data_IF_477942918311
#
_entry.id   IF_477942918311
#
_cell.length_a   1.000
_cell.length_b   1.000
_cell.length_c   1.000
_cell.angle_alpha   90.00
_cell.angle_beta   90.00
_cell.angle_gamma   90.00
#
_symmetry.space_group_name_H-M   'P 1'
#
loop_
_entity.id
_entity.type
_entity.pdbx_description
1 polymer ?
#
# COMPACT_ATOMS: atom_id res chain seq x y z
N UNK A 1 12.65 4.64 29.82
CA UNK A 1 13.67 5.30 28.74
C UNK A 1 14.40 6.32 28.86
N UNK A 2 16.01 6.55 28.71
CA UNK A 2 16.90 7.78 28.78
C UNK A 2 16.70 7.85 27.50
N UNK A 3 16.46 9.24 27.06
CA UNK A 3 17.01 9.91 25.41
C UNK A 3 17.63 10.75 25.80
N UNK A 4 19.56 10.67 25.41
CA UNK A 4 20.21 11.30 25.11
C UNK A 4 20.22 12.42 24.26
N UNK A 5 20.26 13.41 23.99
CA UNK A 5 20.56 14.95 23.01
C UNK A 5 21.60 14.66 22.37
N UNK A 6 21.35 15.09 21.33
CA UNK A 6 22.07 14.49 20.38
C UNK A 6 22.62 15.91 18.93
N UNK A 7 21.36 16.16 18.22
CA UNK A 7 21.55 16.82 17.89
C UNK A 7 20.63 18.78 17.92
N UNK A 8 19.78 18.52 19.17
CA UNK A 8 19.11 19.58 19.48
C UNK A 8 20.08 20.24 20.81
N UNK A 9 19.71 21.78 20.85
CA UNK A 9 19.73 22.28 22.49
C UNK A 9 18.36 22.38 23.09
N UNK A 10 18.65 22.07 24.44
CA UNK A 10 17.70 22.10 25.58
C UNK A 10 17.04 23.68 25.38
N UNK A 11 15.75 23.92 25.85
CA UNK A 11 14.82 25.00 25.73
C UNK A 11 15.14 25.72 24.10
N UNK A 12 15.85 25.28 23.39
CA UNK A 12 15.57 26.05 22.00
C UNK A 12 14.39 25.07 21.10
N UNK A 13 13.80 26.31 20.40
CA UNK A 13 12.96 25.71 19.24
C UNK A 13 13.26 25.07 18.45
N UNK A 14 13.25 23.92 17.96
CA UNK A 14 13.33 22.91 16.74
C UNK A 14 13.36 23.26 15.44
N UNK A 15 12.42 23.70 15.48
CA UNK A 15 11.74 24.58 13.98
C UNK A 15 12.62 25.71 14.04
N UNK A 16 13.36 25.91 14.70
CA UNK A 16 14.03 27.50 14.41
C UNK A 16 15.79 26.46 13.68
N UNK A 17 16.46 25.90 13.82
CA UNK A 17 16.97 25.11 13.49
C UNK A 17 17.44 24.94 11.48
N UNK A 18 15.99 25.47 10.94
CA UNK A 18 16.17 25.51 9.22
C UNK A 18 15.86 27.09 8.74
N UNK A 19 15.58 27.61 7.88
CA UNK A 19 15.26 28.22 7.01
C UNK A 19 14.15 27.96 6.59
N UNK A 20 12.75 28.97 6.31
CA UNK A 20 11.46 28.75 5.51
C UNK A 20 10.96 29.42 4.95
N UNK A 21 10.49 28.48 3.48
CA UNK A 21 10.00 29.53 2.78
C UNK A 21 8.68 29.53 2.31
N UNK A 22 7.90 30.29 1.69
CA UNK A 22 6.76 29.46 0.84
C UNK A 22 6.72 29.33 -0.28
N UNK A 23 6.71 28.07 -0.82
CA UNK A 23 6.66 27.43 -2.22
C UNK A 23 5.57 26.90 -2.59
N UNK A 24 4.57 26.97 -4.08
CA UNK A 24 3.85 26.64 -4.56
C UNK A 24 4.39 25.00 -5.21
N UNK A 25 3.12 24.29 -4.85
CA UNK A 25 3.26 22.60 -5.66
C UNK A 25 2.13 22.98 -6.71
N UNK A 26 2.35 22.60 -7.94
CA UNK A 26 1.25 22.15 -8.64
C UNK A 26 1.48 20.51 -9.47
N UNK A 27 0.69 20.30 -9.37
CA UNK A 27 0.61 18.99 -10.15
C UNK A 27 -0.35 18.67 -11.00
N UNK A 28 -0.04 18.29 -12.16
CA UNK A 28 -0.80 18.23 -13.44
C UNK A 28 -0.75 16.62 -13.67
N UNK A 29 -1.80 16.25 -14.86
CA UNK A 29 -2.07 15.22 -15.47
C UNK A 29 -1.29 15.65 -16.73
N UNK A 30 -0.67 14.08 -17.16
CA UNK A 30 -0.39 13.88 -18.88
C UNK A 30 -0.27 14.83 -19.35
N UNK A 31 -1.92 15.19 -20.20
CA UNK A 31 -2.52 16.11 -20.66
C UNK A 31 -2.52 17.78 -20.39
N UNK A 32 -1.64 18.33 -19.28
CA UNK A 32 -1.14 19.37 -18.76
C UNK A 32 -2.69 19.89 -17.58
N UNK A 33 -3.38 19.21 -17.76
CA UNK A 33 -4.77 19.55 -16.32
C UNK A 33 -4.24 19.17 -15.36
N UNK A 34 -4.37 20.12 -14.71
CA UNK A 34 -4.56 20.71 -13.21
C UNK A 34 -4.95 19.27 -12.06
N UNK A 35 -4.32 18.62 -11.13
CA UNK A 35 -4.84 17.87 -10.58
C UNK A 35 -5.21 18.64 -9.04
N UNK A 36 -3.64 19.32 -8.57
CA UNK A 36 -3.90 19.87 -7.89
C UNK A 36 -2.68 20.93 -7.19
N UNK A 37 -3.25 22.29 -6.90
CA UNK A 37 -2.19 23.49 -6.62
C UNK A 37 -2.74 23.86 -5.08
N UNK A 38 -0.99 24.18 -4.81
CA UNK A 38 -0.95 25.31 -3.62
C UNK A 38 0.09 25.98 -3.72
N UNK A 39 -0.15 27.42 -3.52
CA UNK A 39 0.97 28.15 -3.88
C UNK A 39 1.55 28.80 -2.48
N UNK A 40 1.13 28.80 -1.17
CA UNK A 40 1.62 29.16 0.15
C UNK A 40 1.47 27.94 0.80
N UNK A 41 2.88 27.08 0.44
CA UNK A 41 3.28 26.00 1.34
C UNK A 41 4.68 25.97 2.13
N UNK A 42 4.46 26.18 3.10
CA UNK A 42 5.75 26.80 4.39
C UNK A 42 6.61 25.56 4.44
N UNK A 43 7.60 25.32 3.75
CA UNK A 43 8.65 24.09 3.81
C UNK A 43 9.93 24.93 4.20
N UNK A 44 10.74 23.80 5.02
CA UNK A 44 12.06 24.14 4.61
C UNK A 44 12.79 24.33 3.70
N UNK A 45 14.09 25.63 3.61
CA UNK A 45 14.61 26.31 2.58
C UNK A 45 15.34 25.55 1.73
N UNK A 46 16.05 24.50 2.50
CA UNK A 46 17.48 23.57 2.27
C UNK A 46 16.41 22.41 1.08
N UNK A 47 14.89 21.66 1.48
CA UNK A 47 14.09 20.73 1.22
C UNK A 47 14.28 21.04 -0.99
N UNK A 48 14.22 20.04 -1.34
CA UNK A 48 14.66 20.20 -2.61
C UNK A 48 12.56 20.82 -3.30
N UNK A 49 12.70 20.98 -4.64
CA UNK A 49 10.98 20.93 -5.06
C UNK A 49 10.35 19.78 -5.26
N UNK A 50 10.81 18.63 -5.55
CA UNK A 50 10.43 17.34 -5.57
C UNK A 50 9.82 17.00 -4.63
N UNK A 51 10.73 17.55 -3.48
CA UNK A 51 10.42 17.53 -2.04
C UNK A 51 9.23 18.04 -1.14
N UNK A 52 9.11 19.47 -1.78
CA UNK A 52 8.28 19.82 -1.11
C UNK A 52 6.84 19.48 -1.79
N UNK A 53 6.58 19.07 -3.36
CA UNK A 53 5.75 18.35 -4.42
C UNK A 53 5.50 17.49 -3.72
N UNK A 54 6.05 16.39 -3.55
CA UNK A 54 6.02 15.13 -2.35
C UNK A 54 5.26 15.06 -1.11
N UNK A 55 5.81 16.29 -0.28
CA UNK A 55 5.24 16.83 1.16
C UNK A 55 3.54 17.20 0.74
N UNK A 56 3.65 18.35 0.33
CA UNK A 56 2.44 19.20 -0.48
C UNK A 56 1.14 17.94 -0.69
N UNK A 57 1.63 17.21 -1.97
CA UNK A 57 1.02 16.41 -2.43
C UNK A 57 0.26 15.27 -1.85
N UNK A 58 1.20 14.65 -1.35
CA UNK A 58 0.72 13.15 -0.24
C UNK A 58 0.59 13.35 1.38
N UNK A 59 1.51 14.19 1.63
CA UNK A 59 1.27 13.98 2.92
C UNK A 59 0.64 15.25 3.73
N UNK A 60 0.79 16.27 3.24
CA UNK A 60 -0.65 17.43 3.53
C UNK A 60 -2.17 16.52 3.58
N UNK A 61 -2.83 16.88 5.04
CA UNK A 61 -4.03 16.42 5.36
C UNK A 61 -4.59 17.54 4.28
N UNK A 62 -5.47 17.35 3.50
CA UNK A 62 -6.49 18.42 2.56
C UNK A 62 -7.66 19.05 3.69
N UNK A 63 -7.82 18.21 4.31
CA UNK A 63 -9.30 18.78 4.65
C UNK A 63 -10.02 18.51 6.82
N UNK A 64 -10.72 19.34 7.05
CA UNK A 64 -10.36 19.17 8.49
C UNK A 64 -9.35 19.56 9.49
N UNK A 65 -8.51 20.13 9.17
CA UNK A 65 -7.78 20.75 9.69
C UNK A 65 -8.25 22.04 10.48
N UNK A 66 -8.05 22.19 11.71
CA UNK A 66 -8.11 23.84 12.11
C UNK A 66 -7.74 24.98 11.56
N UNK A 67 -8.14 25.75 11.11
CA UNK A 67 -7.48 27.41 10.82
C UNK A 67 -7.26 28.29 12.02
N UNK A 68 -6.01 28.79 11.34
CA UNK A 68 -5.50 30.02 12.95
C UNK A 68 -4.92 30.84 12.22
N UNK A 69 -5.28 32.26 12.50
CA UNK A 69 -4.43 33.69 12.50
C UNK A 69 -3.29 33.29 12.71
N UNK A 70 -2.31 34.39 12.25
CA UNK A 70 -1.05 34.71 12.38
C UNK A 70 -0.72 34.78 13.49
N UNK A 71 -1.74 35.44 14.82
CA UNK A 71 -1.44 35.18 15.76
C UNK A 71 -1.85 34.20 16.99
N UNK A 72 -2.17 33.35 15.92
CA UNK A 72 -2.34 31.82 16.92
C UNK A 72 -3.84 31.70 17.08
N UNK A 73 -4.61 33.07 17.08
CA UNK A 73 -6.24 32.54 17.49
C UNK A 73 -7.26 31.58 16.10
N UNK A 74 -7.99 30.99 16.68
CA UNK A 74 -8.69 29.91 15.96
C UNK A 74 -9.76 30.62 15.09
N UNK A 75 -9.71 30.56 13.54
CA UNK A 75 -10.75 31.20 13.04
C UNK A 75 -11.65 30.22 13.42
N UNK A 76 -12.83 31.23 13.50
CA UNK A 76 -14.23 30.72 14.01
C UNK A 76 -15.40 31.26 12.47
N UNK A 77 -16.39 30.30 12.26
CA UNK A 77 -17.65 30.84 11.77
C UNK A 77 -18.53 31.37 12.11
N UNK A 78 -19.74 32.06 11.60
CA UNK A 78 -20.61 32.72 12.37
C UNK A 78 -21.44 32.06 13.33
N UNK A 79 -21.52 30.48 13.12
CA UNK A 79 -22.23 29.62 14.22
C UNK A 79 -21.10 29.17 15.96
N UNK A 80 -19.76 29.64 15.34
CA UNK A 80 -19.18 29.14 16.19
C UNK A 80 -18.27 28.08 16.55
N UNK A 81 -18.65 27.47 14.94
CA UNK A 81 -17.63 26.22 15.00
C UNK A 81 -16.39 26.52 14.18
N UNK A 82 -15.26 25.60 14.25
CA UNK A 82 -14.10 25.59 13.68
C UNK A 82 -13.93 26.10 12.62
N UNK A 83 -13.43 26.88 11.74
CA UNK A 83 -12.90 27.04 10.46
C UNK A 83 -12.01 25.90 9.83
N UNK A 84 -12.19 25.11 8.96
CA UNK A 84 -11.09 24.01 8.66
C UNK A 84 -10.82 24.09 6.78
N UNK A 85 -9.59 23.36 6.97
CA UNK A 85 -9.07 23.32 5.66
C UNK A 85 -7.84 22.73 5.68
N UNK A 86 -6.86 22.47 4.56
CA UNK A 86 -5.43 21.80 4.61
C UNK A 86 -4.24 22.01 5.62
N UNK A 87 -3.47 21.49 5.84
CA UNK A 87 -2.14 21.50 6.50
C UNK A 87 -1.33 22.44 5.01
N UNK A 88 -0.59 23.51 5.52
CA UNK A 88 -0.19 24.39 5.35
C UNK A 88 1.46 24.50 5.24
N UNK A 89 2.07 23.53 6.30
CA UNK A 89 3.25 23.64 6.74
C UNK A 89 3.94 22.20 7.08
N UNK A 90 4.89 22.18 6.38
CA UNK A 90 5.50 20.68 6.79
C UNK A 90 5.94 20.74 8.38
N UNK A 91 5.79 21.50 9.24
CA UNK A 91 5.98 22.01 10.50
C UNK A 91 4.52 21.13 11.05
N UNK A 92 3.65 21.28 10.51
CA UNK A 92 2.19 20.84 11.38
C UNK A 92 2.19 19.35 10.93
N UNK A 93 2.92 18.60 9.98
CA UNK A 93 2.76 17.68 9.74
C UNK A 93 4.05 16.69 10.41
N UNK A 94 5.13 17.24 10.86
CA UNK A 94 6.09 16.99 11.56
C UNK A 94 5.55 17.07 13.26
N UNK A 95 5.22 17.90 13.11
CA UNK A 95 4.31 18.12 15.33
C UNK A 95 3.51 17.05 15.43
N UNK A 96 2.51 16.67 14.07
CA UNK A 96 1.97 15.75 14.66
C UNK A 96 2.32 13.89 14.58
N UNK A 97 2.97 13.94 13.61
CA UNK A 97 3.89 12.83 13.78
C UNK A 97 4.92 12.57 15.29
N UNK A 98 5.56 13.56 15.48
CA UNK A 98 6.61 13.59 16.98
C UNK A 98 5.89 13.89 18.24
N UNK A 99 4.69 14.49 18.19
CA UNK A 99 3.96 15.42 19.46
C UNK A 99 3.00 13.51 19.72
N UNK A 100 2.52 13.03 18.65
CA UNK A 100 1.72 12.15 19.59
C UNK A 100 2.32 10.61 19.47
N UNK A 101 3.42 9.94 18.62
CA UNK A 101 4.25 9.55 19.48
C UNK A 101 4.97 9.74 21.14
N UNK A 102 5.73 11.11 21.15
CA UNK A 102 6.00 11.49 22.46
C UNK A 102 4.43 11.39 23.43
N UNK A 103 3.69 11.48 22.88
CA UNK A 103 2.12 11.98 24.23
C UNK A 103 1.54 10.33 24.39
N UNK A 104 1.87 9.38 23.68
CA UNK A 104 1.69 7.92 23.45
C UNK A 104 3.13 7.39 24.36
N UNK A 105 3.90 7.76 24.25
CA UNK A 105 5.45 7.50 25.37
C UNK A 105 5.35 7.63 26.84
N UNK A 106 4.68 9.21 27.35
CA UNK A 106 4.42 9.71 28.32
C UNK A 106 3.24 8.68 28.81
N UNK A 107 2.06 9.09 28.19
CA UNK A 107 0.77 8.16 28.55
C UNK A 107 1.22 6.68 29.41
N UNK A 108 1.93 5.92 28.19
CA UNK A 108 2.38 4.34 28.78
C UNK A 108 3.92 4.42 29.58
N UNK A 109 4.21 5.54 30.01
CA UNK A 109 5.61 5.19 31.12
C UNK A 109 6.72 5.17 30.48
N UNK A 110 6.79 5.55 29.26
CA UNK A 110 8.35 5.06 28.10
C UNK A 110 9.42 5.98 28.65
N UNK A 111 8.99 7.01 29.15
CA UNK A 111 10.57 8.25 29.58
C UNK A 111 10.49 8.24 31.07
N UNK A 112 12.05 7.98 31.54
CA UNK A 112 12.10 8.06 32.93
C UNK A 112 12.00 9.49 33.66
N UNK A 113 12.26 10.45 32.38
CA UNK A 113 11.55 12.12 33.13
C UNK A 113 10.47 12.84 31.56
N UNK A 114 10.09 13.89 32.39
CA UNK A 114 9.46 14.71 30.91
C UNK A 114 11.05 15.31 30.31
N UNK A 115 11.83 15.62 30.62
CA UNK A 115 13.52 16.08 29.61
C UNK A 115 13.38 15.11 28.68
N UNK A 116 13.17 13.79 29.21
CA UNK A 116 13.54 12.88 28.40
C UNK A 116 12.63 12.91 27.28
N UNK A 117 10.99 13.05 27.48
CA UNK A 117 10.00 13.40 26.67
C UNK A 117 10.43 14.39 25.78
N UNK A 118 10.76 15.60 26.06
CA UNK A 118 11.20 16.68 25.71
C UNK A 118 12.13 16.40 24.26
N UNK A 119 12.94 15.81 24.88
CA UNK A 119 14.46 15.71 24.06
C UNK A 119 14.04 14.48 22.83
N UNK A 120 13.40 13.39 23.40
CA UNK A 120 12.62 12.65 22.00
C UNK A 120 11.84 13.41 21.14
N UNK A 121 11.04 13.85 21.51
CA UNK A 121 10.39 15.50 20.56
C UNK A 121 11.51 15.88 19.67
N UNK A 122 11.94 16.65 20.38
CA UNK A 122 13.35 18.02 19.40
C UNK A 122 13.92 16.82 18.45
N UNK A 123 14.87 15.52 18.86
CA UNK A 123 15.40 14.97 18.13
C UNK A 123 14.58 14.82 17.21
N UNK A 124 13.50 14.15 16.86
CA UNK A 124 12.98 13.13 15.94
C UNK A 124 12.37 14.70 14.83
N UNK A 125 12.22 15.55 15.21
CA UNK A 125 11.46 16.94 14.70
C UNK A 125 12.58 17.27 13.83
N UNK A 126 13.80 17.29 14.66
CA UNK A 126 15.33 17.72 14.08
C UNK A 126 15.96 16.80 12.93
N UNK A 127 15.64 15.62 13.17
CA UNK A 127 15.71 14.40 12.12
C UNK A 127 15.16 14.50 11.02
N UNK A 128 13.38 14.73 11.30
CA UNK A 128 12.50 14.85 10.17
C UNK A 128 12.99 16.06 9.18
N UNK A 129 13.38 16.97 10.34
CA UNK A 129 13.27 18.40 9.07
C UNK A 129 14.81 18.06 8.84
N UNK A 130 15.79 17.74 9.10
CA UNK A 130 17.72 17.77 7.98
C UNK A 130 17.07 16.62 7.71
N UNK A 131 15.94 15.86 7.45
CA UNK A 131 16.00 14.45 6.08
C UNK A 131 16.87 13.14 6.55
N UNK A 132 17.36 13.39 8.03
CA UNK A 132 18.22 11.88 8.28
C UNK A 132 17.76 11.07 8.40
N UNK A 133 15.92 10.89 9.17
CA UNK A 133 15.57 9.79 8.98
C UNK A 133 14.01 10.33 8.64
N UNK A 134 13.38 9.31 8.13
CA UNK A 134 12.04 9.35 7.49
C UNK A 134 11.02 7.68 8.00
N UNK A 135 9.98 8.18 8.84
CA UNK A 135 8.66 6.92 8.67
C UNK A 135 8.52 6.38 7.35
N UNK A 136 7.83 5.40 7.57
CA UNK A 136 7.08 4.56 6.23
C UNK A 136 5.81 5.39 5.96
N UNK A 137 5.15 5.30 4.75
CA UNK A 137 4.43 6.48 4.49
C UNK A 137 3.08 6.82 5.14
N UNK A 138 2.80 5.32 5.52
CA UNK A 138 1.18 5.15 6.41
C UNK A 138 1.28 6.59 7.81
N UNK A 139 2.82 6.58 8.08
CA UNK A 139 2.78 7.10 9.14
C UNK A 139 2.56 8.42 8.89
N UNK A 140 3.23 8.75 7.72
CA UNK A 140 2.93 10.27 7.81
C UNK A 140 0.95 10.55 7.02
N UNK A 141 0.89 9.58 6.86
CA UNK A 141 -0.66 10.08 6.58
C UNK A 141 -1.79 10.35 7.50
N UNK A 142 -1.54 9.32 8.34
CA UNK A 142 -2.64 8.92 9.24
C UNK A 142 -1.86 9.31 10.91
N UNK A 143 -0.58 9.26 11.21
CA UNK A 143 -0.59 9.72 12.68
C UNK A 143 -0.63 11.11 13.05
N UNK A 144 -1.12 10.97 14.32
CA UNK A 144 -1.76 12.20 15.31
C UNK A 144 -2.67 13.39 14.40
N UNK A 145 -3.49 12.36 13.43
CA UNK A 145 -4.60 13.48 12.72
C UNK A 145 -5.41 13.68 14.09
N UNK A 146 -5.35 13.00 14.73
CA UNK A 146 -6.86 12.98 16.02
C UNK A 146 -5.93 13.67 17.20
N UNK A 147 -4.85 13.37 17.43
CA UNK A 147 -3.91 14.39 18.41
C UNK A 147 -3.95 15.63 18.41
N UNK A 148 -3.42 15.95 17.08
CA UNK A 148 -3.28 17.66 16.32
C UNK A 148 -4.27 17.87 16.40
N UNK A 149 -5.35 17.78 16.02
CA UNK A 149 -6.18 18.49 15.45
C UNK A 149 -7.45 17.83 15.51
N UNK A 150 -7.71 16.72 16.65
CA UNK A 150 -9.32 15.87 16.82
C UNK A 150 -10.01 15.12 15.53
N UNK A 151 -9.29 15.26 14.42
CA UNK A 151 -9.91 14.53 13.40
C UNK A 151 -10.11 12.95 13.93
N UNK A 152 -11.39 12.63 13.76
CA UNK A 152 -12.15 11.59 14.22
C UNK A 152 -12.92 10.43 12.69
N UNK A 153 -13.14 9.17 13.15
CA UNK A 153 -14.05 9.09 11.89
C UNK A 153 -14.62 7.40 12.13
N UNK A 154 -15.18 6.75 11.38
CA UNK A 154 -16.41 6.08 12.02
C UNK A 154 -15.43 4.69 11.96
N UNK A 155 -16.22 3.58 13.19
CA UNK A 155 -14.60 2.71 13.35
C UNK A 155 -14.82 1.70 11.75
N UNK A 156 -13.96 1.17 11.23
CA UNK A 156 -13.85 0.45 10.02
C UNK A 156 -13.49 -0.66 10.31
N UNK A 157 -13.67 -1.38 11.26
CA UNK A 157 -13.06 -3.33 11.64
C UNK A 157 -11.49 -2.58 11.81
N UNK A 158 -10.83 -2.19 12.24
CA UNK A 158 -9.40 -2.17 12.81
C UNK A 158 -9.57 -2.49 14.02
N UNK A 159 -8.68 -4.00 14.28
CA UNK A 159 -7.77 -3.90 15.70
C UNK A 159 -6.78 -3.20 16.36
N UNK A 160 -7.29 -3.02 17.62
CA UNK A 160 -6.00 -2.38 18.37
C UNK A 160 -5.68 -3.76 19.73
N UNK A 161 -4.65 -3.30 20.20
CA UNK A 161 -4.30 -4.34 21.30
C UNK A 161 -4.61 -3.31 22.68
N UNK A 162 -4.58 -4.23 23.38
CA UNK A 162 -5.10 -3.46 25.01
C UNK A 162 -3.35 -3.26 25.17
N UNK A 163 -2.50 -2.14 25.91
CA UNK A 163 -1.49 -2.60 26.27
C UNK A 163 -0.78 -3.02 27.20
N UNK A 164 -1.59 -3.19 28.43
CA UNK A 164 -1.84 -3.89 29.46
C UNK A 164 -2.09 -5.11 29.40
N UNK A 165 -3.62 -5.42 29.31
CA UNK A 165 -3.80 -6.75 28.95
C UNK A 165 -3.04 -8.05 27.85
N UNK A 166 -3.06 -7.00 26.25
CA UNK A 166 -2.69 -7.72 25.45
C UNK A 166 -3.76 -8.09 24.38
N UNK A 167 -4.86 -7.92 25.29
CA UNK A 167 -6.18 -8.70 24.65
C UNK A 167 -6.83 -7.60 23.16
N UNK A 168 -6.87 -8.37 22.00
CA UNK A 168 -7.19 -7.53 20.42
C UNK A 168 -8.79 -6.92 20.96
N UNK A 169 -9.01 -5.82 20.68
CA UNK A 169 -10.16 -5.21 20.43
C UNK A 169 -10.47 -4.52 19.38
N UNK A 170 -11.84 -4.27 18.84
CA UNK A 170 -11.85 -3.74 17.74
C UNK A 170 -11.59 -2.07 18.08
N UNK A 171 -11.15 -1.15 17.03
CA UNK A 171 -11.47 0.46 17.29
C UNK A 171 -12.11 0.69 17.10
N UNK A 172 -12.52 2.16 18.09
CA UNK A 172 -13.63 2.49 18.31
C UNK A 172 -13.83 3.55 17.01
N UNK A 173 -13.14 3.98 16.60
CA UNK A 173 -12.88 4.95 15.68
C UNK A 173 -11.34 5.07 14.61
N UNK A 174 -11.49 5.51 13.36
CA UNK A 174 -10.85 5.47 13.02
C UNK A 174 -9.18 6.53 12.79
N UNK A 175 -9.24 6.91 13.91
CA UNK A 175 -8.01 7.98 13.64
C UNK A 175 -7.31 8.08 15.26
N UNK A 176 -7.96 7.85 16.43
CA UNK A 176 -7.51 7.37 17.50
C UNK A 176 -6.54 6.77 17.63
N UNK A 177 -6.57 5.62 17.12
CA UNK A 177 -5.50 4.38 16.88
C UNK A 177 -5.26 4.94 15.26
N UNK A 178 -4.51 5.63 14.77
CA UNK A 178 -3.96 5.38 13.45
C UNK A 178 -3.74 4.00 12.95
N UNK A 179 -3.71 3.81 11.33
CA UNK A 179 -3.12 3.06 10.53
C UNK A 179 -1.64 3.10 10.26
N UNK A 180 -0.86 3.40 11.30
CA UNK A 180 0.62 3.93 10.63
C UNK A 180 1.78 2.10 10.08
N UNK A 181 1.22 1.46 9.50
CA UNK A 181 2.07 0.30 8.94
C UNK A 181 2.09 0.01 7.62
N UNK A 182 3.12 0.17 7.09
CA UNK A 182 3.53 -0.02 5.80
C UNK A 182 3.00 -1.25 5.19
N UNK A 183 3.25 -2.68 6.17
CA UNK A 183 3.64 -4.07 5.39
C UNK A 183 2.86 -4.91 6.47
N UNK A 184 1.78 -5.66 5.80
CA UNK A 184 0.80 -6.45 6.20
C UNK A 184 0.76 -7.62 5.83
N UNK A 185 1.47 -8.98 6.31
CA UNK A 185 1.46 -10.47 6.21
C UNK A 185 -0.06 -10.95 6.57
N UNK A 186 -1.10 -11.72 5.55
CA UNK A 186 -2.14 -12.39 6.35
C UNK A 186 -2.34 -13.84 5.60
N UNK A 187 -2.85 -14.44 6.61
CA UNK A 187 -3.34 -15.46 5.88
C UNK A 187 -4.72 -15.74 5.33
N UNK A 188 -5.11 -16.45 4.59
CA UNK A 188 -6.67 -17.12 3.75
C UNK A 188 -6.29 -18.34 4.12
N UNK A 189 -7.70 -19.03 4.31
CA UNK A 189 -7.94 -20.26 4.00
C UNK A 189 -8.98 -20.42 2.58
N UNK A 190 -9.15 -22.29 2.80
CA UNK A 190 -9.88 -22.47 1.25
C UNK A 190 -11.21 -22.38 1.75
N UNK A 191 -11.58 -21.31 1.81
CA UNK A 191 -13.15 -21.39 2.30
C UNK A 191 -13.30 -19.87 1.44
N UNK A 192 -14.47 -19.89 0.81
CA UNK A 192 -15.23 -18.91 -0.05
C UNK A 192 -15.87 -17.54 0.62
N UNK A 193 -16.57 -17.93 2.13
CA UNK A 193 -17.13 -16.41 2.82
C UNK A 193 -17.14 -16.51 4.37
N UNK A 194 -16.52 -17.45 4.51
CA UNK A 194 -15.86 -17.33 6.33
C UNK A 194 -15.70 -16.82 6.20
N UNK A 195 -15.05 -16.80 8.04
CA UNK A 195 -13.90 -15.55 8.69
C UNK A 195 -12.72 -16.18 8.29
N UNK A 196 -11.57 -15.57 7.36
CA UNK A 196 -10.51 -15.87 7.48
C UNK A 196 -10.18 -16.81 6.05
N UNK A 197 -11.61 -16.69 5.11
CA UNK A 197 -11.96 -17.09 3.68
C UNK A 197 -11.42 -16.13 2.43
N UNK A 198 -11.72 -16.56 1.39
CA UNK A 198 -11.22 -15.75 -0.28
C UNK A 198 -11.99 -14.34 -0.30
N UNK A 199 -13.40 -14.08 0.69
CA UNK A 199 -13.62 -12.87 0.00
C UNK A 199 -14.22 -12.33 1.24
N UNK A 200 -13.68 -12.39 2.52
CA UNK A 200 -12.86 -12.18 3.75
C UNK A 200 -11.84 -11.69 3.86
N UNK A 201 -10.75 -12.09 3.03
CA UNK A 201 -9.11 -11.32 2.83
C UNK A 201 -9.50 -10.32 1.95
N UNK A 202 -10.30 -9.91 1.10
CA UNK A 202 -10.56 -8.81 0.08
C UNK A 202 -11.10 -7.82 1.03
N UNK A 203 -11.98 -8.34 1.99
CA UNK A 203 -12.39 -7.21 2.82
C UNK A 203 -11.69 -6.77 3.88
N UNK A 204 -10.62 -7.43 4.59
CA UNK A 204 -9.19 -7.17 5.04
C UNK A 204 -8.09 -5.96 4.48
N UNK A 205 -7.95 -6.34 3.50
CA UNK A 205 -7.32 -5.86 2.72
C UNK A 205 -7.29 -4.83 2.01
N UNK A 206 -9.04 -4.72 1.81
CA UNK A 206 -9.18 -3.52 1.29
C UNK A 206 -9.48 -2.47 2.75
N UNK A 207 -10.12 -2.68 3.79
CA UNK A 207 -9.42 -1.67 4.60
C UNK A 207 -7.74 -1.47 5.35
N UNK A 208 -6.86 -2.02 5.12
CA UNK A 208 -5.74 -1.77 4.96
C UNK A 208 -5.37 -0.90 3.99
N UNK A 209 -5.75 -1.62 2.55
CA UNK A 209 -5.30 -0.20 0.98
C UNK A 209 -6.03 0.83 1.42
N UNK A 210 -7.19 1.60 2.05
CA UNK A 210 -7.83 2.24 2.21
C UNK A 210 -7.10 3.37 3.19
N UNK A 211 -5.82 2.97 4.33
CA UNK A 211 -5.37 3.74 5.12
C UNK A 211 -3.89 3.69 4.57
N UNK A 212 -3.43 3.34 3.01
CA UNK A 212 -1.65 3.41 2.63
C UNK A 212 -1.08 2.19 3.18
N UNK A 213 -1.97 0.92 3.66
CA UNK A 213 -0.61 -0.32 3.64
C UNK A 213 -0.79 -0.92 2.83
N UNK A 214 0.63 -1.80 2.02
CA UNK A 214 -0.02 -3.16 1.34
C UNK A 214 0.09 -4.02 2.20
N UNK A 215 -0.06 -5.32 1.60
CA UNK A 215 -0.60 -6.21 1.88
C UNK A 215 0.32 -7.84 1.29
N UNK A 216 0.56 -8.48 1.65
CA UNK A 216 1.30 -10.09 0.65
C UNK A 216 0.55 -11.56 2.07
N UNK A 217 -0.01 -12.39 0.82
CA UNK A 217 -0.75 -13.42 1.41
C UNK A 217 -0.14 -14.54 0.05
N UNK A 218 0.35 -15.65 0.86
CA UNK A 218 0.16 -17.25 0.64
C UNK A 218 -0.60 -17.23 -0.38
N UNK A 219 -1.24 -18.50 -0.76
CA UNK A 219 -2.24 -18.26 -1.78
C UNK A 219 -2.29 -19.60 -2.21
N UNK A 220 -1.16 -20.50 -1.55
CA UNK A 220 -0.87 -22.09 -1.76
C UNK A 220 -1.86 -22.87 -0.69
N UNK A 221 -2.68 -22.73 0.02
CA UNK A 221 -3.64 -23.40 0.48
C UNK A 221 -5.29 -23.25 -0.09
N UNK A 222 -5.34 -22.60 -1.37
CA UNK A 222 -5.99 -22.26 -2.16
C UNK A 222 -6.26 -23.58 -2.61
N UNK A 223 -7.27 -24.69 -3.32
CA UNK A 223 -7.35 -25.68 -4.20
C UNK A 223 -7.45 -25.16 -5.50
N UNK A 224 -6.96 -26.07 -5.68
CA UNK A 224 -6.41 -25.87 -7.65
C UNK A 224 -7.67 -26.05 -8.05
N UNK A 225 -7.61 -25.84 -9.84
CA UNK A 225 -8.68 -26.32 -10.48
C UNK A 225 -9.17 -27.46 -10.76
N UNK A 226 -10.20 -27.97 -10.73
CA UNK A 226 -10.90 -29.24 -11.31
C UNK A 226 -10.90 -30.21 -10.14
N UNK A 227 -10.16 -29.20 -8.76
CA UNK A 227 -10.23 -30.37 -7.72
C UNK A 227 -11.92 -30.20 -6.82
N UNK A 228 -11.94 -31.47 -6.09
CA UNK A 228 -13.06 -31.35 -5.92
C UNK A 228 -14.01 -30.78 -4.96
N UNK A 229 -15.24 -30.29 -4.89
CA UNK A 229 -16.11 -29.44 -3.87
C UNK A 229 -16.96 -30.18 -3.07
N UNK A 230 -17.41 -29.61 -2.33
CA UNK A 230 -17.79 -30.18 -0.54
C UNK A 230 -19.71 -30.58 -1.38
N UNK A 231 -20.04 -29.84 -2.03
CA UNK A 231 -21.55 -29.52 -2.89
C UNK A 231 -22.10 -30.48 -3.91
N UNK A 232 -20.30 -30.97 -4.24
CA UNK A 232 -20.30 -31.38 -5.20
C UNK A 232 -19.89 -30.37 -6.86
N UNK A 233 -19.11 -30.93 -7.72
CA UNK A 233 -18.72 -30.34 -8.73
C UNK A 233 -17.21 -29.63 -8.78
N UNK A 234 -16.27 -29.17 -9.18
CA UNK A 234 -15.16 -28.47 -9.26
C UNK A 234 -14.72 -27.17 -8.87
N UNK A 235 -13.41 -27.16 -9.19
CA UNK A 235 -12.71 -25.96 -8.20
C UNK A 235 -12.73 -25.01 -9.22
N UNK A 236 -12.93 -23.83 -9.73
CA UNK A 236 -12.67 -23.01 -10.76
C UNK A 236 -10.92 -22.64 -10.95
N UNK A 237 -10.38 -23.21 -10.08
CA UNK A 237 -9.02 -23.26 -9.73
C UNK A 237 -8.48 -21.70 -9.26
N UNK A 238 -7.39 -21.50 -8.00
CA UNK A 238 -6.41 -20.40 -7.52
C UNK A 238 -7.01 -19.17 -9.11
N UNK A 239 -6.53 -19.14 -9.65
CA UNK A 239 -6.66 -18.38 -10.28
C UNK A 239 -7.59 -17.68 -11.29
N UNK A 240 -8.68 -17.87 -10.99
CA UNK A 240 -10.25 -17.64 -11.23
C UNK A 240 -10.31 -16.42 -9.95
N UNK A 241 -9.89 -16.47 -8.38
CA UNK A 241 -9.75 -15.88 -7.88
C UNK A 241 -8.73 -14.81 -7.41
N UNK A 242 -7.88 -14.99 -7.93
CA UNK A 242 -6.46 -14.17 -7.91
C UNK A 242 -7.12 -12.75 -8.92
N UNK A 243 -7.63 -13.25 -10.13
CA UNK A 243 -8.03 -12.35 -11.00
C UNK A 243 -9.44 -11.09 -10.11
N UNK A 244 -10.19 -11.78 -9.31
CA UNK A 244 -11.34 -10.87 -8.71
C UNK A 244 -10.66 -9.92 -7.33
N UNK A 245 -9.02 -10.79 -7.12
CA UNK A 245 -8.81 -9.73 -5.97
C UNK A 245 -7.21 -8.94 -6.96
N UNK A 246 -7.00 -9.31 -8.19
CA UNK A 246 -6.41 -8.23 -8.78
C UNK A 246 -7.55 -6.93 -9.23
N UNK A 247 -8.19 -7.17 -9.45
CA UNK A 247 -9.42 -5.86 -9.90
C UNK A 247 -10.12 -5.04 -8.60
N UNK A 248 -9.87 -5.63 -7.30
CA UNK A 248 -10.36 -5.15 -5.98
C UNK A 248 -9.30 -4.25 -5.79
N UNK A 249 -7.96 -4.64 -5.92
CA UNK A 249 -6.30 -4.05 -5.35
C UNK A 249 -6.75 -3.04 -6.48
N UNK A 250 -7.10 -2.94 -8.04
CA UNK A 250 -6.68 -2.25 -9.03
C UNK A 250 -7.76 -0.65 -8.62
N UNK A 251 -8.90 -1.12 -8.14
CA UNK A 251 -10.04 -0.29 -7.82
C UNK A 251 -10.27 0.59 -6.29
N UNK A 252 -8.85 0.09 -5.87
CA UNK A 252 -8.72 1.08 -4.11
C UNK A 252 -7.14 1.66 -4.04
N UNK A 253 -7.88 3.08 -4.13
CA UNK A 253 -6.85 4.59 -4.18
C UNK A 253 -6.24 4.25 -2.70
N UNK A 254 -4.95 3.70 -2.57
CA UNK A 254 -4.41 3.48 -1.26
C UNK A 254 -4.16 5.06 -0.47
N UNK A 255 -4.36 4.88 1.07
CA UNK A 255 -4.07 6.29 1.86
C UNK A 255 -5.52 7.33 1.39
N UNK A 256 -6.26 7.55 0.78
CA UNK A 256 -6.87 8.12 -0.54
C UNK A 256 -6.15 9.59 -0.92
N UNK A 257 -4.94 8.55 -1.50
CA UNK A 257 -4.03 9.38 -2.14
C UNK A 257 -4.19 8.82 -3.69
N UNK A 258 -3.22 9.18 -4.75
CA UNK A 258 -3.20 8.91 -6.20
C UNK A 258 -2.55 7.68 -6.24
N UNK A 259 -1.64 7.26 -5.17
CA UNK A 259 -1.03 5.81 -5.00
C UNK A 259 -2.32 4.19 -5.12
N UNK A 260 -2.03 3.48 -6.14
CA UNK A 260 -2.66 2.30 -6.17
C UNK A 260 -2.11 1.09 -5.20
N UNK A 261 -3.03 0.53 -4.74
CA UNK A 261 -2.95 -0.51 -3.23
C UNK A 261 -1.49 -1.10 -4.08
N UNK A 262 -0.89 -1.71 -2.76
CA UNK A 262 0.37 -2.56 -2.49
C UNK A 262 -0.15 -3.84 -2.79
N UNK A 263 -0.15 -5.09 -3.59
CA UNK A 263 -0.74 -6.70 -3.42
C UNK A 263 0.82 -7.37 -3.39
N UNK A 264 1.57 -8.51 -2.62
CA UNK A 264 2.09 -9.54 -2.97
C UNK A 264 0.87 -10.68 -3.02
N UNK A 265 1.51 -11.88 -3.95
CA UNK A 265 0.53 -13.00 -4.44
C UNK A 265 1.88 -13.89 -4.27
N UNK A 266 1.74 -14.89 -3.14
CA UNK A 266 2.68 -15.55 -3.12
C UNK A 266 2.06 -17.42 -3.18
N UNK A 267 2.95 -17.91 -4.48
CA UNK A 267 2.61 -19.36 -4.46
C UNK A 267 3.80 -20.12 -4.44
N UNK A 268 3.48 -21.70 -3.51
CA UNK A 268 4.54 -22.41 -3.42
C UNK A 268 5.07 -23.58 -4.74
N UNK A 269 5.83 -23.89 -5.36
CA UNK A 269 6.12 -24.74 -6.42
C UNK A 269 5.19 -25.72 -6.95
N UNK A 270 4.90 -26.47 -5.66
CA UNK A 270 4.30 -27.52 -5.90
C UNK A 270 2.88 -27.52 -6.11
N UNK A 271 1.82 -26.33 -6.24
CA UNK A 271 1.14 -25.66 -6.51
C UNK A 271 0.20 -26.71 -8.01
N UNK A 272 -1.05 -26.91 -7.72
CA UNK A 272 -1.67 -27.50 -9.38
C UNK A 272 -1.73 -26.56 -9.99
N UNK A 273 -1.91 -25.02 -9.78
CA UNK A 273 -2.16 -24.30 -10.90
C UNK A 273 -0.80 -23.53 -11.23
N UNK A 274 0.25 -23.85 -10.73
CA UNK A 274 1.62 -23.04 -10.34
C UNK A 274 2.01 -22.66 -11.82
N UNK A 275 2.21 -23.44 -12.98
CA UNK A 275 2.39 -22.84 -14.61
C UNK A 275 1.24 -22.30 -14.96
N UNK A 276 0.33 -22.31 -14.58
CA UNK A 276 -1.09 -21.27 -15.20
C UNK A 276 -0.18 -19.76 -14.59
N UNK A 277 0.11 -19.64 -13.05
CA UNK A 277 0.55 -18.68 -12.25
C UNK A 277 1.54 -18.09 -12.59
N UNK A 278 2.87 -18.69 -13.11
CA UNK A 278 4.36 -18.45 -13.24
C UNK A 278 3.67 -17.35 -15.04
N UNK A 279 3.01 -17.99 -15.61
CA UNK A 279 2.86 -17.49 -16.80
C UNK A 279 1.70 -16.47 -17.35
N UNK A 280 1.14 -15.97 -16.21
CA UNK A 280 -0.07 -15.28 -16.23
C UNK A 280 0.35 -13.95 -16.49
N UNK A 281 1.16 -13.06 -16.02
CA UNK A 281 1.59 -11.90 -16.18
C UNK A 281 1.88 -11.73 -17.45
N UNK A 282 3.23 -12.78 -18.20
CA UNK A 282 3.56 -12.71 -19.52
C UNK A 282 2.36 -13.02 -20.77
N UNK A 283 1.56 -13.86 -20.87
CA UNK A 283 0.26 -13.72 -20.89
C UNK A 283 -0.49 -12.81 -21.47
N UNK A 284 -0.74 -11.94 -20.36
CA UNK A 284 -1.19 -10.40 -20.23
C UNK A 284 -0.62 -9.37 -21.21
N UNK A 285 0.42 -9.64 -20.74
CA UNK A 285 1.56 -8.84 -21.50
C UNK A 285 1.15 -8.52 -22.85
N UNK A 286 1.22 -9.91 -23.30
CA UNK A 286 1.54 -10.46 -24.96
C UNK A 286 -0.30 -9.80 -24.90
N UNK A 287 -1.24 -9.65 -24.45
CA UNK A 287 -2.64 -9.35 -24.96
C UNK A 287 -2.31 -7.90 -24.83
N UNK A 288 -1.88 -7.45 -24.12
CA UNK A 288 -1.53 -5.66 -24.27
C UNK A 288 -0.87 -5.79 -25.54
N UNK A 289 0.06 -6.05 -26.09
CA UNK A 289 0.52 -5.67 -27.40
C UNK A 289 -0.04 -5.50 -28.53
N UNK A 290 -1.09 -7.12 -28.23
CA UNK A 290 -2.17 -7.40 -29.53
C UNK A 290 -3.35 -5.78 -29.59
N UNK A 291 -3.44 -5.65 -28.34
CA UNK A 291 -4.46 -4.31 -27.64
C UNK A 291 -4.14 -3.36 -28.48
N UNK A 292 -2.72 -2.81 -27.96
CA UNK A 292 -2.01 -1.62 -28.35
C UNK A 292 -1.94 -1.22 -29.85
N UNK A 293 -1.51 -2.62 -30.58
CA UNK A 293 -1.55 -2.46 -32.27
C UNK A 293 -2.59 -2.41 -33.28
N UNK A 294 -4.23 -3.00 -32.43
CA UNK A 294 -5.08 -3.32 -33.18
C UNK A 294 -5.97 -1.57 -32.84
N UNK A 295 -5.48 -0.74 -31.83
CA UNK A 295 -5.75 0.50 -30.98
C UNK A 295 -4.94 1.79 -31.61
N UNK A 296 -4.07 1.15 -32.46
CA UNK A 296 -2.78 1.65 -33.76
C UNK A 296 -3.89 2.05 -34.84
N UNK A 297 -4.45 1.39 -35.43
CA UNK A 297 -5.04 0.55 -37.06
C UNK A 297 -6.48 0.64 -36.85
N UNK A 298 -7.23 1.93 -36.10
CA UNK A 298 -8.69 1.74 -35.95
C UNK A 298 -9.24 2.55 -37.20
N UNK A 299 -10.35 2.28 -37.48
CA UNK A 299 -10.75 2.75 -38.57
C UNK A 299 -11.00 4.17 -38.58
N UNK A 300 -11.38 5.04 -39.33
CA UNK A 300 -11.80 6.37 -39.33
C UNK A 300 -13.42 6.36 -38.84
N UNK A 301 -14.63 5.39 -38.98
CA UNK A 301 -15.57 5.53 -38.37
C UNK A 301 -15.11 5.33 -37.06
N UNK A 302 -14.03 4.55 -36.70
CA UNK A 302 -14.17 3.84 -35.07
C UNK A 302 -13.57 5.26 -34.08
N UNK A 303 -12.87 5.79 -34.68
CA UNK A 303 -12.10 7.56 -34.25
C UNK A 303 -13.28 8.65 -34.22
N UNK A 304 -14.09 8.77 -34.92
CA UNK A 304 -14.95 9.31 -34.79
C UNK A 304 -16.26 8.93 -34.27
N UNK A 305 -16.58 7.80 -34.08
CA UNK A 305 -17.80 7.36 -32.80
C UNK A 305 -16.78 7.51 -31.37
N UNK A 306 -15.83 7.03 -30.92
CA UNK A 306 -14.84 7.48 -29.99
C UNK A 306 -15.01 8.65 -29.88
N UNK A 307 -14.41 9.69 -30.45
CA UNK A 307 -14.57 11.38 -30.73
C UNK A 307 -16.18 11.76 -30.05
N UNK A 308 -17.03 11.12 -30.57
CA UNK A 308 -18.84 11.39 -30.69
C UNK A 308 -18.78 11.45 -28.99
N UNK A 309 -18.83 10.31 -28.53
CA UNK A 309 -19.00 9.83 -27.09
C UNK A 309 -18.00 10.40 -26.45
N UNK A 310 -16.89 10.85 -26.50
CA UNK A 310 -16.29 11.13 -25.41
C UNK A 310 -14.89 10.32 -25.05
N UNK A 311 -14.99 8.69 -25.56
CA UNK A 311 -14.25 7.80 -25.27
C UNK A 311 -12.70 8.26 -25.63
N UNK A 312 -11.86 7.73 -24.56
CA UNK A 312 -10.31 7.62 -24.42
C UNK A 312 -9.65 6.60 -24.54
N UNK A 313 -9.54 6.38 -26.45
CA UNK A 313 -8.86 4.87 -26.39
C UNK A 313 -7.37 5.53 -26.65
N UNK A 314 -6.84 5.46 -25.53
CA UNK A 314 -5.50 5.12 -24.87
C UNK A 314 -4.68 3.91 -25.29
N UNK A 315 -3.26 3.99 -25.26
CA UNK A 315 -2.68 2.61 -25.19
C UNK A 315 -1.45 3.01 -23.58
N UNK A 316 -1.73 4.14 -23.27
CA UNK A 316 -1.23 4.68 -22.59
C UNK A 316 -0.84 3.27 -21.33
N UNK A 317 0.27 2.78 -20.05
CA UNK A 317 0.35 1.86 -19.63
C UNK A 317 -0.63 2.43 -18.16
N UNK A 318 -1.05 3.42 -18.22
CA UNK A 318 -1.96 3.95 -16.91
C UNK A 318 -3.37 4.02 -17.63
N UNK A 319 -3.62 3.93 -19.08
CA UNK A 319 -4.58 3.63 -19.91
C UNK A 319 -5.37 2.78 -19.62
N UNK A 320 -6.83 2.95 -20.40
CA UNK A 320 -8.02 2.71 -20.58
C UNK A 320 -7.79 1.24 -20.57
N UNK A 321 -6.86 0.60 -21.86
CA UNK A 321 -6.75 -0.68 -22.40
C UNK A 321 -5.71 -1.58 -21.73
N UNK A 322 -5.12 -1.14 -21.05
CA UNK A 322 -3.94 -1.28 -20.23
C UNK A 322 -4.89 -1.99 -18.70
N UNK A 323 -6.06 -1.18 -18.38
CA UNK A 323 -6.97 -1.43 -17.32
C UNK A 323 -7.78 -2.54 -17.30
N UNK A 324 -7.54 -3.26 -18.68
CA UNK A 324 -8.33 -4.06 -19.05
C UNK A 324 -8.08 -5.71 -19.42
N UNK A 325 -6.85 -5.84 -18.77
CA UNK A 325 -6.29 -6.41 -19.00
C UNK A 325 -5.89 -7.22 -17.32
N UNK A 326 -5.31 -8.84 -17.02
CA UNK A 326 -5.49 -9.04 -15.55
C UNK A 326 -3.97 -9.19 -14.88
N UNK A 327 -4.25 -9.41 -13.58
CA UNK A 327 -2.58 -9.24 -13.26
C UNK A 327 -1.67 -8.21 -13.01
N UNK A 328 -1.96 -7.35 -13.07
CA UNK A 328 -1.47 -5.85 -13.15
C UNK A 328 -1.48 -5.07 -11.86
N UNK A 329 -2.57 -5.07 -10.74
CA UNK A 329 -2.50 -5.02 -9.54
C UNK A 329 -1.83 -5.54 -8.30
N UNK A 330 -0.75 -6.89 -8.69
CA UNK A 330 0.02 -7.68 -7.50
C UNK A 330 1.12 -8.03 -8.24
N UNK A 331 2.43 -7.88 -7.11
CA UNK A 331 3.90 -8.58 -7.46
C UNK A 331 3.49 -9.87 -7.20
N UNK A 332 3.93 -10.90 -8.61
CA UNK A 332 3.79 -12.08 -8.00
C UNK A 332 4.81 -12.90 -7.98
N UNK A 333 4.71 -13.62 -6.72
CA UNK A 333 6.27 -14.39 -6.33
C UNK A 333 6.17 -16.26 -6.02
N UNK A 334 6.99 -16.88 -6.49
CA UNK A 334 6.84 -18.46 -6.24
C UNK A 334 7.75 -18.69 -5.21
N UNK A 335 7.32 -19.54 -4.05
CA UNK A 335 8.01 -20.13 -3.23
C UNK A 335 8.58 -21.29 -3.61
N UNK A 336 9.88 -21.01 -3.36
CA UNK A 336 11.06 -22.40 -4.22
C UNK A 336 11.36 -23.16 -2.56
N UNK A 337 11.45 -24.25 -2.77
CA UNK A 337 12.30 -25.19 -1.24
C UNK A 337 13.90 -25.28 -1.96
N UNK A 338 14.76 -25.96 -0.94
CA UNK A 338 15.71 -26.44 -1.32
C UNK A 338 15.73 -28.01 -1.87
N UNK A 339 14.55 -28.27 -1.91
CA UNK A 339 13.97 -29.77 -2.55
C UNK A 339 13.55 -29.52 -4.48
N UNK A 340 13.19 -28.81 -4.44
CA UNK A 340 12.87 -27.80 -5.88
C UNK A 340 14.08 -28.06 -6.51
N UNK A 341 15.15 -27.06 -5.76
CA UNK A 341 16.63 -26.90 -6.59
C UNK A 341 16.95 -27.91 -6.63
N UNK A 342 17.43 -28.81 -5.99
CA UNK A 342 17.56 -30.39 -5.81
C UNK A 342 17.12 -31.06 -7.31
N UNK A 343 15.84 -31.10 -7.10
CA UNK A 343 15.22 -31.73 -7.88
C UNK A 343 15.60 -31.36 -9.62
N UNK A 344 15.67 -29.49 -9.86
CA UNK A 344 16.13 -28.61 -11.14
C UNK A 344 17.66 -29.61 -11.59
N UNK A 345 18.54 -29.45 -10.68
CA UNK A 345 20.18 -30.09 -11.00
C UNK A 345 20.30 -31.37 -11.11
N UNK A 346 19.34 -32.32 -10.59
CA UNK A 346 19.21 -33.70 -10.97
C UNK A 346 18.67 -34.35 -12.17
N UNK A 347 17.67 -33.19 -12.86
CA UNK A 347 16.71 -33.30 -14.14
C UNK A 347 15.19 -34.27 -13.73
N UNK A 348 15.25 -34.04 -12.18
CA UNK A 348 14.21 -34.98 -11.55
C UNK A 348 12.98 -34.25 -12.19
N UNK A 349 11.48 -35.07 -11.45
CA UNK A 349 10.15 -34.72 -11.83
C UNK A 349 9.84 -33.91 -9.99
N UNK A 350 9.22 -32.89 -10.38
CA UNK A 350 8.56 -32.33 -9.66
C UNK A 350 6.96 -32.52 -9.59
N UNK A 351 6.68 -33.70 -8.57
CA UNK A 351 5.21 -33.37 -8.43
C UNK A 351 3.89 -32.23 -7.62
N UNK A 352 3.04 -32.04 -8.49
CA UNK A 352 2.31 -30.77 -8.15
C UNK A 352 1.08 -31.69 -7.21
N UNK A 353 0.81 -31.11 -6.32
CA UNK A 353 -0.14 -31.49 -5.25
C UNK A 353 -1.19 -31.30 -4.78
N UNK A 354 -2.30 -31.79 -4.98
CA UNK A 354 -4.01 -31.15 -4.71
C UNK A 354 -4.03 -30.77 -3.11
N UNK A 355 -4.62 -29.90 -3.23
CA UNK A 355 -4.67 -29.24 -1.22
C UNK A 355 -5.90 -29.94 -0.96
N UNK A 356 -6.74 -30.27 -1.36
CA UNK A 356 -8.02 -30.89 -0.85
C UNK A 356 -7.59 -32.73 -0.69
N UNK A 357 -7.31 -33.38 -0.84
CA UNK A 357 -6.15 -34.80 -1.00
C UNK A 357 -4.98 -34.63 -0.55
N UNK A 358 -3.96 -34.24 -0.83
CA UNK A 358 -2.80 -34.72 -1.02
C UNK A 358 -1.80 -35.30 -1.78
N UNK A 359 -3.12 -35.60 -2.62
CA UNK A 359 -3.02 -36.45 -4.17
C UNK A 359 -1.82 -36.06 -5.45
N UNK A 360 -0.94 -36.43 -5.75
CA UNK A 360 -0.19 -36.07 -6.74
C UNK A 360 -1.44 -35.59 -8.05
N UNK A 361 -1.67 -33.99 -8.17
CA UNK A 361 -2.17 -33.69 -9.65
C UNK A 361 -1.74 -33.83 -10.78
N UNK A 362 -0.35 -33.79 -10.76
CA UNK A 362 0.87 -34.29 -12.21
C UNK A 362 2.17 -33.83 -12.10
N UNK A 363 2.67 -35.13 -12.45
CA UNK A 363 4.07 -34.81 -12.34
C UNK A 363 4.63 -33.63 -13.18
N UNK A 364 5.66 -32.99 -13.29
CA UNK A 364 6.20 -31.89 -14.11
C UNK A 364 8.02 -32.51 -14.27
N UNK A 365 8.69 -32.08 -15.37
CA UNK A 365 10.04 -31.62 -15.02
C UNK A 365 10.49 -30.64 -14.24
N UNK A 366 11.10 -30.83 -13.14
CA UNK A 366 11.50 -29.21 -12.36
C UNK A 366 12.61 -28.63 -13.02
N UNK A 367 13.19 -28.60 -14.01
CA UNK A 367 13.58 -27.97 -14.95
C UNK A 367 12.90 -26.94 -15.87
N UNK A 368 11.72 -27.51 -16.38
CA UNK A 368 10.93 -27.16 -17.21
C UNK A 368 9.97 -26.20 -16.33
N UNK A 369 9.97 -26.36 -14.97
CA UNK A 369 8.99 -24.99 -14.50
C UNK A 369 9.91 -24.01 -14.43
N UNK A 370 11.19 -24.61 -14.06
CA UNK A 370 12.62 -23.27 -13.37
C UNK A 370 12.56 -22.44 -14.58
N UNK A 371 12.72 -23.08 -16.09
CA UNK A 371 12.79 -22.20 -17.12
C UNK A 371 11.82 -21.49 -17.90
N UNK A 372 10.56 -21.93 -17.32
CA UNK A 372 9.38 -21.43 -17.28
C UNK A 372 9.44 -19.93 -17.02
N UNK A 373 10.04 -19.87 -15.34
CA UNK A 373 9.74 -19.02 -14.47
C UNK A 373 11.06 -17.95 -15.05
N UNK A 374 12.05 -18.76 -15.14
CA UNK A 374 13.22 -17.43 -15.73
C UNK A 374 12.45 -16.79 -17.37
N UNK A 375 12.01 -17.59 -17.81
CA UNK A 375 11.35 -16.33 -19.13
C UNK A 375 10.70 -15.94 -19.07
N UNK A 376 9.63 -16.46 -17.78
CA UNK A 376 8.66 -15.40 -17.81
C UNK A 376 9.24 -13.78 -16.88
N UNK A 377 10.30 -14.00 -15.82
CA UNK A 377 11.13 -12.98 -15.61
C UNK A 377 11.73 -12.15 -16.25
N UNK A 378 12.09 -12.99 -17.35
CA UNK A 378 12.44 -12.18 -18.10
C UNK A 378 11.67 -10.95 -18.91
N UNK A 379 10.74 -11.41 -19.36
CA UNK A 379 9.72 -10.78 -20.00
C UNK A 379 8.71 -9.59 -19.58
N UNK A 380 8.49 -10.24 -18.14
CA UNK A 380 7.62 -8.77 -17.61
C UNK A 380 8.02 -8.84 -16.34
N UNK A 381 9.60 -9.32 -15.74
CA UNK A 381 9.91 -8.76 -14.09
C UNK A 381 9.07 -9.57 -13.37
N UNK A 382 8.06 -10.26 -13.46
CA UNK A 382 7.19 -11.52 -12.72
C UNK A 382 7.23 -12.85 -13.40
N UNK A 383 7.09 -14.19 -12.50
CA UNK A 383 7.27 -14.01 -10.76
C UNK A 383 8.63 -13.32 -10.28
N UNK A 384 8.58 -12.95 -9.00
CA UNK A 384 9.71 -13.01 -8.34
C UNK A 384 9.63 -14.23 -7.33
N UNK A 385 11.05 -14.67 -6.87
CA UNK A 385 11.37 -15.79 -6.08
C UNK A 385 11.48 -15.19 -4.62
N UNK A 386 11.05 -16.19 -3.92
CA UNK A 386 11.52 -16.57 -2.48
C UNK A 386 11.26 -17.73 -1.98
N UNK A 387 12.56 -17.74 -1.18
CA UNK A 387 13.25 -19.10 -0.81
C UNK A 387 12.40 -19.30 0.32
N UNK A 388 11.80 -20.25 0.40
CA UNK A 388 11.01 -21.28 1.76
C UNK A 388 11.70 -21.89 2.75
N UNK A 389 13.20 -22.75 2.04
CA UNK A 389 13.88 -23.20 3.09
C UNK A 389 14.64 -22.42 3.81
N UNK A 390 14.64 -21.19 3.62
CA UNK A 390 16.20 -19.91 4.38
C UNK A 390 15.28 -19.22 5.59
N UNK A 391 13.77 -18.90 5.31
CA UNK A 391 13.71 -17.65 5.79
C UNK A 391 12.07 -18.76 6.59
#
# INVERSE_FOLDING_TARGET
>A
MHVQRRFTTKGQDVFNTVEWEQRSSRITNADGSVVFEMNDAWIPAQWSQLATDIMVSKYFRKAGVPQYKDDGTAVVADDGTPVTGPERSARQVIHRLAGCWRAWGEKHGYFNTTEDADTFYDELCWMMLHQVSAPNSPQWFNTGLHWAYGISGPAQGHWVNDPTSGEAMLAHDAYSHPQPHACFIQSIDDDLVGEGGIMDLWTREARLFKYGSGTGTNFSNIRGDGESLSGGGKSSGLMSFLKIGDRAAGAIKSGGTTRRAAKMVCLDADHPDIEAFVNWKVREELKVGALVEGLKHLSPEQIELAEKLGLNLDYDFNGEAYQTVSGQNSNNSIRLSSEFFRAVDTDAQWDLIRRTDGEIAKSIPARDLWDQVCIAAWNCADPGVQYDSTI
#
